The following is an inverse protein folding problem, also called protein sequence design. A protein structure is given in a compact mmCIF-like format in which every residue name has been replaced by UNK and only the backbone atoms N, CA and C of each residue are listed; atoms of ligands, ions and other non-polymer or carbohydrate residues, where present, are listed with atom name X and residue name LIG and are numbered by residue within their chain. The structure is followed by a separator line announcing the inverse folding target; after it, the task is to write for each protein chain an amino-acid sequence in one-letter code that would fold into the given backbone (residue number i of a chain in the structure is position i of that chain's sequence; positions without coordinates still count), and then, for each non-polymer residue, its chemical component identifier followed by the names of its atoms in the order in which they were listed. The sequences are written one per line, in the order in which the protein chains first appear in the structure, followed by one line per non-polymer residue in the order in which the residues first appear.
data_IF_900454710373
#
_entry.id   IF_900454710373
#
_cell.length_a   1.000
_cell.length_b   1.000
_cell.length_c   1.000
_cell.angle_alpha   90.00
_cell.angle_beta   90.00
_cell.angle_gamma   90.00
#
_symmetry.space_group_name_H-M   'P 1'
#
loop_
_entity.id
_entity.type
_entity.pdbx_description
1 polymer ?
#
# COMPACT_ATOMS: atom_id res chain seq x y z
N UNK A 1 -4.99 14.58 -19.79
CA UNK A 1 -5.07 14.44 -17.72
C UNK A 1 -5.01 12.71 -18.05
N UNK A 2 -4.01 11.91 -17.10
CA UNK A 2 -3.90 10.41 -17.29
C UNK A 2 -4.10 9.88 -16.37
N UNK A 3 -4.90 8.63 -16.30
CA UNK A 3 -4.98 7.94 -15.34
C UNK A 3 -4.32 7.36 -14.24
N UNK A 4 -4.46 7.65 -13.10
CA UNK A 4 -3.60 6.92 -12.21
C UNK A 4 -1.96 8.56 -11.45
N UNK A 5 -2.73 9.72 -11.52
CA UNK A 5 -2.28 10.99 -11.07
C UNK A 5 -2.57 10.79 -9.56
N UNK A 6 -1.94 10.50 -8.18
CA UNK A 6 -1.99 10.72 -6.81
C UNK A 6 -2.69 11.79 -6.11
N UNK A 7 -3.76 12.20 -7.02
CA UNK A 7 -4.31 13.43 -6.06
C UNK A 7 -4.04 13.38 -4.66
N UNK A 8 -3.50 14.78 -4.01
CA UNK A 8 -3.49 14.27 -2.33
C UNK A 8 -4.39 15.01 -1.86
N UNK A 9 -4.61 14.12 -0.28
CA UNK A 9 -5.93 14.82 0.49
C UNK A 9 -6.36 15.70 0.62
N UNK A 10 -5.24 16.77 0.72
CA UNK A 10 -4.99 18.22 0.79
C UNK A 10 -5.57 18.50 -0.53
N UNK A 11 -5.56 18.59 -1.50
CA UNK A 11 -5.43 19.05 -3.02
C UNK A 11 -7.05 18.70 -3.17
N UNK A 12 -7.60 17.50 -2.33
CA UNK A 12 -9.00 17.06 -3.09
C UNK A 12 -9.63 17.66 -1.63
N UNK A 13 -9.41 18.03 -0.46
CA UNK A 13 -9.73 19.10 0.37
C UNK A 13 -9.94 20.71 0.06
N UNK A 14 -9.24 21.06 -0.62
CA UNK A 14 -9.09 22.48 -1.28
C UNK A 14 -10.05 22.21 -2.68
N UNK A 15 -10.48 21.59 -3.33
CA UNK A 15 -11.33 21.28 -4.48
C UNK A 15 -12.85 20.92 -3.80
N UNK A 16 -12.65 20.08 -2.91
CA UNK A 16 -14.07 19.93 -2.12
C UNK A 16 -14.68 21.06 -0.72
N UNK A 17 -13.68 22.04 -1.14
CA UNK A 17 -14.42 23.14 0.20
C UNK A 17 -14.44 22.61 1.88
N UNK A 18 -13.59 21.77 1.95
CA UNK A 18 -13.19 21.15 3.62
C UNK A 18 -12.42 20.50 4.15
N UNK A 19 -12.39 20.99 4.94
CA UNK A 19 -11.28 20.44 6.33
C UNK A 19 -10.38 19.51 5.73
N UNK A 20 -9.33 19.28 5.70
CA UNK A 20 -8.82 17.81 5.23
C UNK A 20 -9.05 17.00 6.31
N UNK A 21 -9.03 17.18 7.49
CA UNK A 21 -9.67 16.09 8.41
C UNK A 21 -11.03 15.54 8.67
N UNK A 22 -11.85 16.86 8.14
CA UNK A 22 -13.51 16.00 7.98
C UNK A 22 -13.44 15.24 6.57
N UNK A 23 -12.87 15.48 5.76
CA UNK A 23 -12.50 14.73 4.26
C UNK A 23 -11.98 13.41 4.60
N UNK A 24 -10.62 13.39 5.30
CA UNK A 24 -10.10 12.09 5.70
C UNK A 24 -11.09 10.91 6.54
N UNK A 25 -11.95 11.68 7.75
CA UNK A 25 -13.23 10.91 8.14
C UNK A 25 -14.33 10.16 7.71
N UNK A 26 -14.32 11.08 6.67
CA UNK A 26 -15.55 10.70 5.31
C UNK A 26 -15.23 9.50 4.57
N UNK A 27 -13.94 9.55 4.02
CA UNK A 27 -13.28 8.87 3.04
C UNK A 27 -12.96 7.35 3.94
N UNK A 28 -12.51 7.45 5.56
CA UNK A 28 -12.87 6.25 5.88
C UNK A 28 -13.62 5.94 6.35
N UNK A 29 -15.24 6.65 6.46
CA UNK A 29 -16.46 6.26 6.67
C UNK A 29 -17.09 5.29 5.89
N UNK A 30 -16.16 5.80 4.40
CA UNK A 30 -16.66 5.57 3.12
C UNK A 30 -16.35 4.07 2.33
N UNK A 31 -15.15 3.61 3.11
CA UNK A 31 -14.04 2.32 3.02
C UNK A 31 -12.78 3.26 1.60
N UNK A 32 -13.24 4.38 0.99
CA UNK A 32 -12.17 5.08 0.06
C UNK A 32 -11.11 5.54 0.58
N UNK A 33 -10.53 5.37 1.74
CA UNK A 33 -9.29 5.66 2.27
C UNK A 33 -8.49 4.63 2.13
N UNK A 34 -6.97 4.89 2.02
CA UNK A 34 -5.71 4.24 1.79
C UNK A 34 -6.10 3.28 2.81
N UNK A 35 -5.99 1.88 2.93
CA UNK A 35 -6.21 0.99 3.77
C UNK A 35 -5.04 0.06 3.36
N UNK A 36 -4.80 -0.85 4.52
CA UNK A 36 -3.19 -1.62 3.75
C UNK A 36 -4.16 -3.29 3.80
N UNK A 37 -3.68 -4.12 2.85
CA UNK A 37 -4.21 -5.60 2.99
C UNK A 37 -4.49 -5.80 4.28
N UNK A 38 -4.92 -6.52 4.86
CA UNK A 38 -5.37 -7.65 5.51
C UNK A 38 -4.74 -9.04 5.36
N UNK A 39 -3.39 -9.18 4.93
CA UNK A 39 -3.00 -10.39 4.71
C UNK A 39 -2.35 -11.09 5.86
N UNK A 40 -2.36 -12.63 6.14
CA UNK A 40 -1.50 -13.15 7.16
C UNK A 40 -0.05 -13.15 7.11
N UNK A 41 1.05 -12.98 8.12
CA UNK A 41 2.55 -12.36 8.47
C UNK A 41 2.86 -14.20 7.63
N UNK A 42 1.88 -15.37 7.68
CA UNK A 42 2.54 -16.81 6.74
C UNK A 42 2.25 -16.70 5.05
N UNK A 43 0.88 -16.05 4.73
CA UNK A 43 0.75 -15.67 3.69
C UNK A 43 1.78 -14.53 2.46
N UNK A 44 2.51 -13.75 3.77
CA UNK A 44 3.77 -12.97 3.15
C UNK A 44 4.98 -13.89 3.14
N UNK A 45 5.54 -14.15 4.05
CA UNK A 45 6.24 -15.22 3.88
C UNK A 45 6.45 -16.06 2.70
N UNK A 46 5.04 -16.01 2.57
CA UNK A 46 5.38 -17.34 1.45
C UNK A 46 5.32 -16.51 0.21
N UNK A 47 4.86 -15.62 0.11
CA UNK A 47 4.89 -14.41 -1.20
C UNK A 47 6.25 -13.91 -1.68
N UNK A 48 7.19 -13.73 -0.33
CA UNK A 48 8.72 -13.06 0.03
C UNK A 48 9.33 -14.21 -0.41
N UNK A 49 9.31 -15.45 0.01
CA UNK A 49 10.23 -16.43 -0.44
C UNK A 49 9.76 -17.14 -1.66
N UNK A 50 8.28 -17.21 -2.30
CA UNK A 50 8.26 -17.38 -3.76
C UNK A 50 8.97 -16.22 -4.70
N UNK A 51 9.16 -15.00 -4.64
CA UNK A 51 9.95 -13.68 -4.94
C UNK A 51 11.28 -13.64 -4.99
N UNK A 52 11.99 -14.00 -3.68
CA UNK A 52 13.42 -14.61 -3.83
C UNK A 52 13.61 -15.77 -4.24
N UNK A 53 12.97 -17.12 -4.66
CA UNK A 53 13.45 -18.07 -5.50
C UNK A 53 13.57 -17.50 -6.55
N UNK A 54 13.05 -16.33 -7.11
CA UNK A 54 13.02 -16.14 -8.63
C UNK A 54 14.17 -14.83 -8.49
N UNK A 55 14.34 -14.17 -7.71
CA UNK A 55 15.10 -13.45 -7.45
C UNK A 55 15.86 -12.93 -6.30
N UNK A 56 16.84 -13.68 -6.17
CA UNK A 56 17.77 -14.11 -4.38
C UNK A 56 18.52 -13.10 -4.32
N UNK A 57 19.11 -11.86 -5.15
CA UNK A 57 19.39 -10.82 -5.02
C UNK A 57 18.63 -9.52 -4.63
N UNK A 58 17.20 -9.87 -4.74
CA UNK A 58 16.69 -8.57 -4.72
C UNK A 58 16.37 -7.90 -3.31
N UNK A 59 16.40 -6.36 -3.05
CA UNK A 59 16.47 -5.80 -1.68
C UNK A 59 14.88 -5.77 -1.71
N UNK A 60 14.59 -5.02 -0.03
CA UNK A 60 13.48 -4.43 0.04
C UNK A 60 12.72 -4.01 -1.17
N UNK A 61 12.93 -2.81 -1.57
CA UNK A 61 12.19 -2.06 -2.31
C UNK A 61 11.66 -2.87 -3.41
N UNK A 62 12.30 -4.28 -4.07
CA UNK A 62 11.60 -5.01 -4.79
C UNK A 62 10.59 -5.46 -4.61
N UNK A 63 11.07 -6.23 -3.22
CA UNK A 63 9.58 -7.02 -2.83
C UNK A 63 8.52 -6.03 -2.54
N UNK A 64 8.79 -4.75 -2.27
CA UNK A 64 8.02 -3.81 -2.18
C UNK A 64 7.29 -3.48 -3.45
N UNK A 65 7.80 -3.21 -4.58
CA UNK A 65 7.34 -2.95 -6.15
C UNK A 65 6.36 -4.21 -6.42
N UNK A 66 7.10 -5.24 -5.80
CA UNK A 66 6.45 -6.44 -6.40
C UNK A 66 4.87 -6.36 -6.02
N UNK A 67 4.67 -6.73 -4.23
CA UNK A 67 3.63 -7.04 -3.92
C UNK A 67 2.54 -5.56 -4.26
N UNK A 68 3.18 -4.29 -4.26
CA UNK A 68 2.32 -3.62 -4.99
C UNK A 68 1.81 -3.52 -6.84
N UNK A 69 2.57 -3.89 -7.29
CA UNK A 69 1.90 -4.14 -8.51
C UNK A 69 0.66 -5.72 -8.81
N UNK A 70 0.65 -6.41 -7.55
CA UNK A 70 -0.85 -7.63 -7.37
C UNK A 70 -1.28 -6.77 -6.47
N UNK A 71 -1.71 -5.22 -6.03
CA UNK A 71 -2.15 -5.00 -5.53
C UNK A 71 -2.22 -4.75 -4.22
N UNK A 72 -1.78 -5.55 -3.38
CA UNK A 72 -1.19 -5.51 -2.07
C UNK A 72 -0.34 -4.56 -1.02
N UNK A 73 -0.78 -3.58 -0.81
CA UNK A 73 -0.55 -2.71 -0.23
C UNK A 73 -0.15 -3.16 1.25
N UNK A 74 1.11 -3.58 1.72
CA UNK A 74 1.35 -3.87 3.31
C UNK A 74 1.89 -2.87 4.22
N UNK A 75 1.73 -3.16 5.05
CA UNK A 75 2.58 -2.34 5.94
C UNK A 75 4.16 -2.91 6.05
N UNK A 76 4.80 -1.56 5.85
CA UNK A 76 6.39 -2.00 5.88
C UNK A 76 7.18 -2.74 6.96
N UNK A 77 6.53 -2.39 8.02
CA UNK A 77 7.05 -3.59 9.30
C UNK A 77 6.60 -4.65 9.13
N UNK A 78 5.98 -5.22 8.53
CA UNK A 78 5.57 -7.03 8.26
C UNK A 78 6.79 -7.23 6.91
N UNK A 79 7.00 -6.46 5.95
CA UNK A 79 7.78 -6.70 5.10
C UNK A 79 8.73 -7.27 5.51
N UNK A 80 9.41 -6.26 6.10
CA UNK A 80 10.46 -5.95 7.09
C UNK A 80 10.88 -7.27 7.86
N UNK A 81 9.95 -8.14 8.83
CA UNK A 81 9.40 -9.06 9.43
C UNK A 81 9.84 -10.45 8.63
N UNK A 82 9.23 -10.06 7.45
CA UNK A 82 9.32 -11.58 6.23
C UNK A 82 10.79 -11.61 5.89
N UNK A 83 11.41 -10.56 5.97
CA UNK A 83 12.52 -10.62 4.71
C UNK A 83 13.95 -11.33 5.65
N UNK A 84 13.73 -11.40 7.01
CA UNK A 84 14.73 -12.10 7.89
C UNK A 84 14.75 -13.58 7.52
#
# INVERSE_FOLDING_TARGET
MAPGRHITLTKLADLAGVHHHTLRAYLVKHGVYQQFCSISDHDLDLLVKTFKSTKPTSGLSYVIGFLRRHSLKIQWRHVCGSMK
#
